data_IF_340491202496
#
_entry.id   IF_340491202496
#
_cell.length_a   1.000
_cell.length_b   1.000
_cell.length_c   1.000
_cell.angle_alpha   90.00
_cell.angle_beta   90.00
_cell.angle_gamma   90.00
#
_symmetry.space_group_name_H-M   'P 1'
#
loop_
_entity.id
_entity.type
_entity.pdbx_description
1 polymer ?
#
# COMPACT_ATOMS: atom_id res chain seq x y z
N UNK A 1 -1.85 22.77 -21.72
CA UNK A 1 -0.12 22.85 -20.66
C UNK A 1 -1.07 22.48 -19.16
N UNK A 2 -1.46 21.13 -19.26
CA UNK A 2 -1.43 20.97 -17.99
C UNK A 2 -1.36 21.69 -16.74
N UNK A 3 -1.92 22.24 -15.92
CA UNK A 3 -1.70 23.49 -15.11
C UNK A 3 -0.95 22.37 -13.49
N UNK A 4 0.59 21.49 -13.87
CA UNK A 4 1.19 21.40 -12.06
C UNK A 4 1.03 22.38 -11.49
N UNK A 5 -0.51 22.62 -11.12
CA UNK A 5 0.12 23.25 -9.22
C UNK A 5 1.06 22.38 -8.76
N UNK A 6 1.58 23.47 -8.24
CA UNK A 6 2.17 23.56 -6.69
C UNK A 6 1.63 23.83 -5.73
N UNK A 7 0.58 22.39 -6.31
CA UNK A 7 0.03 21.91 -4.75
C UNK A 7 0.68 21.45 -3.47
N UNK A 8 1.17 22.53 -2.70
CA UNK A 8 2.40 21.49 -1.26
C UNK A 8 1.20 20.37 -0.73
N UNK A 9 1.45 19.57 -1.15
CA UNK A 9 0.66 18.46 0.04
C UNK A 9 1.42 18.43 1.38
N UNK A 10 0.18 18.02 2.09
CA UNK A 10 0.70 17.94 3.79
C UNK A 10 1.05 16.77 3.67
N UNK A 11 0.72 15.87 2.67
CA UNK A 11 1.35 14.13 2.84
C UNK A 11 2.14 13.92 1.82
N UNK A 12 3.15 13.18 2.17
CA UNK A 12 4.08 12.62 1.51
C UNK A 12 4.07 11.23 0.85
N UNK A 13 4.13 10.77 -0.18
CA UNK A 13 4.35 8.67 -0.74
C UNK A 13 5.50 8.58 -0.47
N UNK A 14 5.96 7.82 0.31
CA UNK A 14 6.98 7.12 0.84
C UNK A 14 7.01 5.51 0.17
N UNK A 15 6.67 5.00 -0.62
CA UNK A 15 6.49 3.99 -1.59
C UNK A 15 5.31 3.63 -1.79
N UNK A 16 5.63 2.60 -3.11
CA UNK A 16 4.92 2.65 -3.96
C UNK A 16 5.09 1.05 -4.61
N UNK A 17 3.73 0.29 -4.63
CA UNK A 17 4.00 -1.14 -5.47
C UNK A 17 2.89 -1.27 -6.91
N UNK A 18 3.33 -1.55 -7.73
CA UNK A 18 2.35 -2.21 -8.78
C UNK A 18 1.82 -3.50 -8.80
N UNK A 19 0.69 -3.83 -8.69
CA UNK A 19 -0.35 -4.59 -8.73
C UNK A 19 -0.43 -4.83 -10.82
N UNK A 20 -0.22 -6.23 -11.28
CA UNK A 20 -0.35 -6.61 -12.74
C UNK A 20 -0.50 -7.64 -12.68
N UNK A 21 -1.83 -8.29 -12.82
CA UNK A 21 -1.98 -9.42 -13.51
C UNK A 21 -3.43 -8.89 -14.51
N UNK A 22 -4.13 -10.07 -15.63
CA UNK A 22 -5.16 -9.88 -16.41
C UNK A 22 -6.07 -9.38 -15.88
N UNK A 23 -6.43 -9.74 -14.29
CA UNK A 23 -7.76 -9.22 -14.19
C UNK A 23 -7.98 -7.92 -12.82
N UNK A 24 -6.41 -7.63 -12.75
CA UNK A 24 -6.51 -6.71 -11.85
C UNK A 24 -5.05 -6.05 -12.01
N UNK A 25 -5.21 -4.86 -12.85
CA UNK A 25 -3.78 -3.42 -12.79
C UNK A 25 -4.47 -2.56 -11.54
N UNK A 26 -3.46 -2.43 -10.38
CA UNK A 26 -3.45 -1.57 -9.96
C UNK A 26 -2.08 -0.40 -9.52
N UNK A 27 -1.89 0.42 -8.69
CA UNK A 27 -0.95 1.08 -7.85
C UNK A 27 -1.48 1.51 -6.80
N UNK A 28 -0.59 1.00 -5.66
CA UNK A 28 -0.75 1.14 -4.31
C UNK A 28 0.20 2.01 -3.73
N UNK A 29 0.14 3.32 -3.27
CA UNK A 29 0.72 4.09 -2.80
C UNK A 29 0.92 4.05 -1.17
N UNK A 30 1.80 3.99 -0.66
CA UNK A 30 1.70 4.13 1.03
C UNK A 30 2.52 5.20 1.37
N UNK A 31 2.00 5.95 2.47
CA UNK A 31 2.15 7.16 2.64
C UNK A 31 2.28 7.63 4.31
N UNK A 32 3.14 8.77 4.70
CA UNK A 32 3.56 9.13 5.78
C UNK A 32 2.57 9.01 7.11
N UNK A 33 1.62 9.48 7.13
CA UNK A 33 0.34 8.95 7.74
C UNK A 33 -0.48 7.64 8.21
N UNK A 34 0.53 6.56 7.70
CA UNK A 34 -0.33 5.39 7.84
C UNK A 34 -1.24 4.55 7.15
N UNK A 35 -1.65 5.67 5.83
CA UNK A 35 -2.81 5.40 5.19
C UNK A 35 -1.77 4.65 3.84
N UNK A 36 -2.70 3.81 2.77
CA UNK A 36 -2.72 3.74 1.52
C UNK A 36 -3.56 4.15 0.54
N UNK A 37 -3.35 4.66 -0.93
CA UNK A 37 -3.99 5.06 -1.84
C UNK A 37 -4.04 4.27 -2.79
N UNK A 38 -4.60 3.66 -3.63
CA UNK A 38 -5.25 2.77 -4.37
C UNK A 38 -6.04 2.95 -5.19
N UNK A 39 -5.05 3.05 -6.75
CA UNK A 39 -5.56 3.49 -7.94
C UNK A 39 -5.88 2.31 -8.92
N UNK A 40 -6.99 2.42 -9.79
CA UNK A 40 -6.75 1.31 -10.91
C UNK A 40 -5.95 2.09 -11.86
N UNK A 41 -5.16 1.05 -13.09
CA UNK A 41 -4.20 1.13 -13.77
C UNK A 41 -4.82 0.28 -15.11
N UNK A 42 -5.38 1.90 -15.94
CA UNK A 42 -6.02 1.48 -17.29
C UNK A 42 -4.53 0.88 -18.21
N UNK A 43 -4.87 0.34 -19.16
CA UNK A 43 -4.63 -0.53 -20.35
C UNK A 43 -3.98 0.55 -21.30
N UNK A 44 -4.12 1.84 -20.96
CA UNK A 44 -2.87 2.75 -21.82
C UNK A 44 -2.28 3.47 -21.07
N UNK A 45 -1.74 2.98 -19.46
CA UNK A 45 -1.52 2.92 -18.72
C UNK A 45 -1.70 4.88 -17.62
N UNK A 46 -3.16 4.86 -18.19
CA UNK A 46 -3.40 6.07 -17.55
C UNK A 46 -4.13 5.62 -15.70
N UNK A 47 -4.04 6.03 -14.90
CA UNK A 47 -4.51 6.02 -13.68
C UNK A 47 -5.65 6.68 -13.38
N UNK A 48 -6.32 5.81 -12.00
CA UNK A 48 -7.50 7.10 -11.45
C UNK A 48 -7.62 6.26 -10.32
N UNK A 49 -7.85 7.16 -9.15
CA UNK A 49 -8.15 7.07 -7.88
C UNK A 49 -9.30 6.13 -7.85
N UNK A 50 -9.01 5.01 -6.67
CA UNK A 50 -9.83 3.57 -6.76
C UNK A 50 -10.61 4.07 -4.96
N UNK A 51 -9.64 3.84 -4.34
CA UNK A 51 -10.08 3.98 -2.37
C UNK A 51 -9.00 3.77 -1.96
N UNK A 52 -9.16 4.06 -0.71
CA UNK A 52 -8.21 4.24 0.49
C UNK A 52 -8.25 3.23 1.45
N UNK A 53 -6.74 2.29 2.10
CA UNK A 53 -6.83 1.72 3.08
C UNK A 53 -6.39 2.37 4.35
N UNK A 54 -6.84 2.22 5.71
CA UNK A 54 -6.72 2.55 7.15
C UNK A 54 -5.76 1.90 7.58
N UNK A 55 -4.73 2.08 8.19
CA UNK A 55 -3.93 0.57 8.79
C UNK A 55 -4.67 1.13 10.32
N UNK A 56 -4.79 -0.19 11.18
CA UNK A 56 -5.05 -0.01 12.38
C UNK A 56 -4.81 0.69 13.32
N UNK A 57 -3.23 1.04 12.65
CA UNK A 57 -2.43 1.70 14.11
C UNK A 57 -2.09 3.26 13.06
N UNK A 58 -2.76 3.97 13.26
CA UNK A 58 -2.54 5.71 12.55
C UNK A 58 -1.40 6.09 12.69
N UNK A 59 -0.51 5.66 13.67
CA UNK A 59 0.77 6.42 14.46
C UNK A 59 2.13 5.60 13.28
N UNK A 60 1.37 4.45 12.57
CA UNK A 60 2.63 3.70 11.93
C UNK A 60 2.67 3.97 10.46
N UNK A 61 4.08 5.19 10.31
CA UNK A 61 4.43 5.23 8.90
C UNK A 61 4.82 4.22 8.25
N UNK A 62 3.99 3.92 6.93
CA UNK A 62 4.11 2.64 5.95
C UNK A 62 5.73 2.84 5.41
N UNK A 63 6.43 2.10 5.40
CA UNK A 63 7.98 1.61 5.27
C UNK A 63 8.25 1.14 3.48
N UNK A 64 7.38 -0.04 3.72
CA UNK A 64 7.42 -0.36 2.27
C UNK A 64 6.33 -1.30 1.98
N UNK A 65 6.52 -1.27 0.56
CA UNK A 65 4.85 -2.59 0.40
C UNK A 65 5.04 -2.96 -0.65
N UNK A 66 4.88 -4.36 -1.13
CA UNK A 66 5.24 -5.90 -1.55
C UNK A 66 4.24 -6.02 -2.62
N UNK A 67 3.91 -6.30 -3.62
CA UNK A 67 3.01 -6.97 -4.47
C UNK A 67 3.26 -8.54 -4.76
N UNK A 68 2.10 -8.98 -4.64
CA UNK A 68 2.63 -10.87 -5.07
C UNK A 68 2.64 -10.85 -6.35
N UNK A 69 3.12 -12.29 -7.26
CA UNK A 69 3.89 -12.24 -8.53
C UNK A 69 1.78 -12.41 -8.92
N UNK A 70 1.27 -13.04 -8.40
CA UNK A 70 -0.31 -13.32 -8.52
C UNK A 70 -1.51 -12.00 -8.67
N UNK A 71 -0.67 -10.72 -8.25
CA UNK A 71 -1.57 -9.42 -7.71
C UNK A 71 -2.49 -9.88 -6.96
N UNK A 72 -2.94 -10.66 -6.18
CA UNK A 72 -3.81 -10.88 -4.99
C UNK A 72 -3.29 -10.62 -3.92
N UNK A 73 -2.08 -10.17 -3.25
CA UNK A 73 -1.89 -9.89 -1.76
C UNK A 73 -0.77 -8.84 -2.01
N UNK A 74 -0.83 -8.11 -0.93
CA UNK A 74 0.28 -7.00 -0.71
C UNK A 74 0.94 -7.25 1.02
N UNK A 75 1.82 -7.03 0.84
CA UNK A 75 2.55 -6.64 2.32
C UNK A 75 3.12 -5.67 2.63
N UNK A 76 2.64 -5.19 3.56
CA UNK A 76 3.26 -3.81 4.27
C UNK A 76 4.08 -3.84 5.23
N UNK A 77 5.10 -3.22 4.87
CA UNK A 77 5.90 -3.34 6.49
C UNK A 77 5.88 -1.68 6.84
N UNK A 78 5.66 -1.42 8.52
CA UNK A 78 5.49 -0.38 9.06
C UNK A 78 7.15 0.14 9.93
N UNK A 79 7.61 1.15 9.66
CA UNK A 79 8.54 1.44 10.42
C UNK A 79 7.97 1.59 12.09
N UNK A 80 9.21 1.20 12.71
CA UNK A 80 9.02 1.15 14.02
C UNK A 80 8.04 -0.16 14.41
N UNK A 81 7.39 -0.90 13.70
CA UNK A 81 6.48 -2.24 14.06
C UNK A 81 7.54 -3.26 13.77
N UNK A 82 6.97 -4.52 15.15
CA UNK A 82 7.34 -5.55 14.97
C UNK A 82 6.47 -6.88 13.56
N UNK A 83 5.90 -6.61 12.99
CA UNK A 83 5.02 -7.06 12.33
C UNK A 83 5.18 -6.23 10.84
N UNK A 84 4.82 -7.58 9.78
CA UNK A 84 4.77 -7.36 8.16
C UNK A 84 2.94 -7.48 8.12
N UNK A 85 2.08 -6.57 7.60
CA UNK A 85 0.50 -7.01 7.39
C UNK A 85 0.61 -7.83 6.13
N UNK A 86 -0.37 -8.50 5.88
CA UNK A 86 -0.56 -8.84 4.71
C UNK A 86 -2.05 -8.79 4.37
N UNK A 87 -2.74 -8.01 3.32
CA UNK A 87 -3.64 -7.65 2.88
C UNK A 87 -4.15 -8.38 1.33
N UNK A 88 -5.19 -9.34 1.58
CA UNK A 88 -5.59 -9.61 0.19
C UNK A 88 -6.30 -8.86 -0.55
N UNK A 89 -6.20 -8.13 -1.85
CA UNK A 89 -6.61 -6.73 -2.50
C UNK A 89 -8.00 -7.11 -2.93
N UNK A 90 -8.65 -8.46 -2.92
CA UNK A 90 -10.19 -8.35 -3.14
C UNK A 90 -10.70 -7.89 -1.41
N UNK A 91 -10.49 -8.46 -0.74
CA UNK A 91 -11.34 -7.99 0.65
C UNK A 91 -10.80 -7.03 1.35
N UNK A 92 -9.74 -6.04 0.44
CA UNK A 92 -9.48 -4.99 1.26
C UNK A 92 -9.61 -4.61 2.71
N UNK A 93 -8.74 -5.95 3.34
CA UNK A 93 -8.41 -5.71 4.49
C UNK A 93 -7.51 -6.63 5.03
N UNK A 94 -6.66 -6.40 6.19
CA UNK A 94 -5.32 -7.46 7.19
C UNK A 94 -5.93 -8.75 7.29
N UNK A 95 -5.85 -9.19 6.52
CA UNK A 95 -5.77 -10.78 6.55
C UNK A 95 -4.90 -11.53 7.74
N UNK A 96 -3.44 -11.35 7.04
CA UNK A 96 -2.57 -11.85 7.58
C UNK A 96 -1.57 -10.99 8.52
N UNK A 97 -0.43 -11.58 9.30
CA UNK A 97 0.58 -10.71 9.98
C UNK A 97 1.75 -11.87 10.05
N UNK A 98 2.65 -11.28 9.72
CA UNK A 98 4.14 -11.92 10.12
C UNK A 98 4.49 -11.07 11.75
N UNK A 99 5.01 -12.00 12.34
CA UNK A 99 5.58 -10.75 13.72
C UNK A 99 7.02 -11.35 13.95
N UNK A 100 8.12 -10.50 14.34
CA UNK A 100 8.93 -11.26 14.80
C UNK A 100 9.37 -11.57 15.79
N UNK A 101 8.70 -11.54 16.50
CA UNK A 101 8.56 -11.97 18.28
C UNK A 101 7.98 -12.98 18.79
N UNK A 102 7.54 -13.68 17.43
CA UNK A 102 6.88 -15.18 16.79
C UNK A 102 8.50 -16.36 16.70
N UNK A 103 8.94 -15.89 15.94
CA UNK A 103 10.15 -16.08 15.17
C UNK A 103 11.25 -15.60 16.16
N UNK A 104 11.89 -15.08 17.00
CA UNK A 104 12.58 -14.27 17.68
C UNK A 104 12.26 -14.17 19.12
N UNK A 105 12.03 -15.11 20.00
CA UNK A 105 11.47 -15.22 21.36
C UNK A 105 12.42 -14.60 22.22
N UNK A 106 12.01 -13.12 23.04
CA UNK A 106 12.94 -12.12 23.80
C UNK A 106 13.08 -13.00 25.36
#
# INVERSE_FOLDING_TARGET
VSHIGTFDSPYEIRTATVLDNPSTRQIWAGHSEGRISIHHLAVNDTFSFSSSLYLPDEKCLVRQLVGSKDAQKVWIALENSPRILMVEVEKRQVTCSLDIRKVMPG
#
